data_IF_457136978284
#
_entry.id   IF_457136978284
#
_cell.length_a   1.000
_cell.length_b   1.000
_cell.length_c   1.000
_cell.angle_alpha   90.00
_cell.angle_beta   90.00
_cell.angle_gamma   90.00
#
_symmetry.space_group_name_H-M   'P 1'
#
loop_
_entity.id
_entity.type
_entity.pdbx_description
1 polymer ?
#
# COMPACT_ATOMS: atom_id res chain seq x y z
N UNK A 1 -19.31 -22.72 -24.94
CA UNK A 1 -18.23 -21.57 -24.65
C UNK A 1 -18.97 -20.48 -23.24
N UNK A 2 -17.70 -21.26 -22.52
CA UNK A 2 -17.66 -20.58 -20.83
C UNK A 2 -17.63 -19.01 -20.93
N UNK A 3 -18.73 -18.29 -20.31
CA UNK A 3 -18.13 -16.79 -20.14
C UNK A 3 -16.80 -16.75 -19.78
N UNK A 4 -16.28 -16.51 -20.70
CA UNK A 4 -14.26 -15.87 -20.67
C UNK A 4 -14.97 -14.74 -19.19
N UNK A 5 -14.29 -15.14 -17.91
CA UNK A 5 -14.19 -14.31 -17.00
C UNK A 5 -13.61 -12.80 -17.15
N UNK A 6 -14.24 -11.51 -16.93
CA UNK A 6 -13.93 -10.43 -17.39
C UNK A 6 -12.76 -10.08 -16.77
N UNK A 7 -12.11 -9.91 -16.87
CA UNK A 7 -10.71 -9.38 -16.11
C UNK A 7 -11.11 -8.47 -15.31
N UNK A 8 -10.26 -7.98 -14.36
CA UNK A 8 -10.73 -6.23 -13.70
C UNK A 8 -9.36 -5.59 -14.17
N UNK A 9 -9.27 -5.41 -15.06
CA UNK A 9 -8.15 -4.87 -15.67
C UNK A 9 -7.63 -3.72 -15.10
N UNK A 10 -8.02 -3.12 -14.00
CA UNK A 10 -8.15 -1.94 -13.18
C UNK A 10 -7.40 -2.16 -12.22
N UNK A 11 -7.38 -3.40 -11.12
CA UNK A 11 -6.67 -4.12 -10.14
C UNK A 11 -5.38 -4.75 -10.64
N UNK A 12 -5.29 -5.04 -11.96
CA UNK A 12 -3.54 -5.28 -12.29
C UNK A 12 -3.52 -4.40 -13.03
N UNK A 13 -3.43 -3.24 -13.39
CA UNK A 13 -2.79 -1.97 -13.68
C UNK A 13 -2.51 -1.11 -12.63
N UNK A 14 -3.20 -1.73 -10.81
CA UNK A 14 -2.90 -0.94 -10.16
C UNK A 14 -1.92 -1.77 -9.29
N UNK A 15 -2.24 -3.24 -9.43
CA UNK A 15 -0.93 -3.70 -8.78
C UNK A 15 0.58 -3.62 -9.64
N UNK A 16 0.38 -3.47 -11.10
CA UNK A 16 1.69 -3.06 -11.54
C UNK A 16 1.86 -1.44 -11.30
N UNK A 17 1.23 -0.76 -10.83
CA UNK A 17 1.60 0.69 -10.45
C UNK A 17 2.44 0.59 -8.23
N UNK A 18 1.55 -0.31 -7.73
CA UNK A 18 2.03 -0.35 -6.64
C UNK A 18 3.38 -1.45 -6.94
N UNK A 19 3.89 -2.40 -7.57
CA UNK A 19 5.19 -2.85 -7.68
C UNK A 19 6.18 -1.76 -8.17
N UNK A 20 5.79 -1.05 -8.82
CA UNK A 20 6.85 -0.47 -9.51
C UNK A 20 6.78 1.37 -8.62
N UNK A 21 6.34 1.05 -7.75
CA UNK A 21 6.59 2.34 -6.49
C UNK A 21 7.14 1.17 -5.29
N UNK A 22 7.29 -0.03 -5.17
CA UNK A 22 7.79 -0.76 -4.25
C UNK A 22 9.34 -0.64 -5.00
N UNK A 23 9.69 -1.10 -5.68
CA UNK A 23 10.71 -1.03 -6.26
C UNK A 23 11.71 0.52 -6.43
N UNK A 24 10.94 1.22 -6.47
CA UNK A 24 11.32 2.77 -6.27
C UNK A 24 11.60 2.89 -4.40
N UNK A 25 10.81 2.41 -3.54
CA UNK A 25 10.96 2.45 -2.32
C UNK A 25 12.30 1.38 -2.23
N UNK A 26 13.00 0.40 -2.37
CA UNK A 26 13.53 -0.40 -2.36
C UNK A 26 14.92 -0.17 -2.92
N UNK A 27 14.92 0.69 -3.79
CA UNK A 27 15.77 0.87 -4.53
C UNK A 27 17.77 1.06 -4.17
N UNK A 28 17.51 2.00 -3.10
CA UNK A 28 18.26 2.58 -2.10
C UNK A 28 18.64 1.23 -1.03
N UNK A 29 18.21 0.72 -0.81
CA UNK A 29 18.37 -0.58 0.05
C UNK A 29 19.41 -1.43 -0.47
N UNK A 30 18.66 -1.50 -2.05
CA UNK A 30 19.46 -2.97 -2.86
C UNK A 30 20.53 -2.40 -3.37
N UNK A 31 20.78 -0.89 -3.76
CA UNK A 31 22.22 -0.32 -4.44
C UNK A 31 22.84 -0.38 -2.93
N UNK A 32 22.89 -0.32 -2.08
CA UNK A 32 24.02 -0.24 -0.58
C UNK A 32 24.60 1.31 -0.69
N UNK A 33 23.56 2.09 -1.04
CA UNK A 33 24.43 3.53 -0.93
C UNK A 33 24.37 4.07 0.35
N UNK A 34 25.87 4.26 0.45
CA UNK A 34 26.54 4.18 2.16
C UNK A 34 26.51 6.06 2.27
N UNK A 35 26.51 6.78 1.12
CA UNK A 35 27.04 8.12 1.15
C UNK A 35 26.22 8.66 0.50
N UNK A 36 25.31 9.99 0.43
CA UNK A 36 24.98 10.81 -0.55
C UNK A 36 25.42 12.42 -0.42
N UNK A 37 26.19 12.42 -1.44
CA UNK A 37 27.27 13.76 -1.40
C UNK A 37 26.65 14.63 -1.89
N UNK A 38 25.51 14.84 -2.58
CA UNK A 38 25.45 15.56 -3.89
C UNK A 38 23.81 16.15 -3.58
N UNK A 39 23.69 17.83 -3.59
CA UNK A 39 22.37 18.34 -3.62
C UNK A 39 21.20 17.35 -4.75
N UNK A 40 21.28 16.37 -5.35
CA UNK A 40 20.47 15.32 -6.46
C UNK A 40 20.13 14.65 -5.15
N UNK A 41 21.15 14.05 -4.35
CA UNK A 41 20.42 12.87 -3.88
C UNK A 41 19.33 13.21 -2.81
N UNK A 42 19.87 14.09 -2.26
CA UNK A 42 19.30 15.12 -1.30
C UNK A 42 17.69 14.91 -1.71
N UNK A 43 17.43 15.91 -2.76
CA UNK A 43 16.31 16.16 -3.35
C UNK A 43 15.57 14.77 -3.43
N UNK A 44 16.13 13.92 -4.39
CA UNK A 44 15.62 12.23 -4.49
C UNK A 44 15.51 11.63 -3.37
N UNK A 45 15.84 11.91 -2.19
CA UNK A 45 15.80 11.25 -1.44
C UNK A 45 14.29 11.75 -0.58
N UNK A 46 14.72 13.09 -0.25
CA UNK A 46 13.15 13.79 0.02
C UNK A 46 11.70 13.55 -0.58
N UNK A 47 11.79 13.09 -2.08
CA UNK A 47 10.80 12.93 -3.25
C UNK A 47 10.37 11.56 -2.75
N UNK A 48 11.10 10.59 -2.31
CA UNK A 48 10.93 9.18 -2.53
C UNK A 48 10.38 9.08 -0.65
N UNK A 49 10.77 10.01 -0.27
CA UNK A 49 10.02 9.10 1.44
C UNK A 49 9.01 10.10 1.51
N UNK A 50 8.29 11.61 0.59
CA UNK A 50 7.61 12.15 0.85
C UNK A 50 6.29 11.32 0.16
N UNK A 51 6.84 10.79 -1.11
CA UNK A 51 5.82 10.05 -2.33
C UNK A 51 5.36 8.94 -2.26
N UNK A 52 6.36 8.02 -1.84
CA UNK A 52 7.08 6.41 -2.45
C UNK A 52 6.51 6.31 -0.85
N UNK A 53 7.60 6.17 0.22
CA UNK A 53 7.49 5.00 1.50
C UNK A 53 6.45 5.01 1.78
N UNK A 54 5.92 4.12 2.29
CA UNK A 54 4.94 3.85 2.96
C UNK A 54 3.20 3.51 2.14
N UNK A 55 3.15 4.46 1.24
CA UNK A 55 2.25 4.53 0.38
C UNK A 55 2.09 3.81 -0.87
N UNK A 56 2.92 3.05 -1.32
CA UNK A 56 2.99 2.11 -2.38
C UNK A 56 2.57 0.63 -1.86
N UNK A 57 3.60 0.64 -0.47
CA UNK A 57 3.07 -0.61 0.40
C UNK A 57 1.57 -0.62 0.68
N UNK A 58 1.33 0.44 1.43
CA UNK A 58 -0.11 0.84 1.53
C UNK A 58 -1.28 0.23 0.71
N UNK A 59 -0.94 0.47 -0.89
CA UNK A 59 -1.83 0.14 -1.83
C UNK A 59 -1.81 -1.44 -2.02
N UNK A 60 -0.54 -1.92 -2.21
CA UNK A 60 -0.25 -3.38 -2.12
C UNK A 60 -0.74 -4.33 -1.27
N UNK A 61 -0.85 -3.96 0.13
CA UNK A 61 -1.62 -4.39 1.18
C UNK A 61 -2.91 -4.40 0.99
N UNK A 62 -3.21 -3.32 0.43
CA UNK A 62 -5.18 -2.92 0.22
C UNK A 62 -5.75 -3.68 -0.90
N UNK A 63 -4.92 -3.62 -1.77
CA UNK A 63 -5.15 -4.80 -3.58
C UNK A 63 -4.68 -6.23 -2.74
N UNK A 64 -3.52 -6.73 -1.75
CA UNK A 64 -3.62 -8.44 -1.44
C UNK A 64 -4.99 -8.48 -0.95
N UNK A 65 -5.87 -7.49 -0.10
CA UNK A 65 -7.30 -8.30 0.59
C UNK A 65 -7.85 -8.43 -0.79
N UNK A 66 -8.35 -7.52 -1.13
CA UNK A 66 -9.09 -7.16 -2.40
C UNK A 66 -9.03 -8.79 -3.63
N UNK A 67 -7.53 -8.76 -3.59
CA UNK A 67 -7.04 -10.36 -4.54
C UNK A 67 -7.63 -11.43 -3.53
N UNK A 68 -7.23 -11.59 -2.08
CA UNK A 68 -7.72 -12.79 -1.40
C UNK A 68 -9.45 -12.63 -1.46
N UNK A 69 -10.97 -11.82 -1.23
CA UNK A 69 -11.48 -11.54 -1.72
C UNK A 69 -11.70 -12.93 -3.19
N UNK A 70 -11.38 -11.88 -4.57
CA UNK A 70 -11.43 -12.27 -5.52
C UNK A 70 -11.45 -14.07 -5.69
N UNK A 71 -9.93 -14.05 -4.80
CA UNK A 71 -9.45 -15.88 -5.70
C UNK A 71 -10.42 -16.84 -4.03
N UNK A 72 -10.60 -16.03 -3.47
CA UNK A 72 -11.84 -17.33 -2.17
C UNK A 72 -12.96 -17.04 -2.87
N UNK A 73 -13.59 -16.33 -3.39
CA UNK A 73 -14.90 -16.62 -4.05
C UNK A 73 -14.67 -17.57 -5.56
N UNK A 74 -13.80 -16.83 -6.04
CA UNK A 74 -13.96 -17.87 -7.35
C UNK A 74 -13.55 -19.15 -6.88
N UNK A 75 -12.61 -19.68 -6.13
CA UNK A 75 -12.80 -21.02 -5.47
C UNK A 75 -13.94 -21.48 -5.42
N UNK A 76 -14.68 -21.33 -4.51
CA UNK A 76 -15.54 -21.58 -4.14
C UNK A 76 -16.84 -21.43 -5.10
N UNK A 77 -16.37 -20.87 -6.30
CA UNK A 77 -17.24 -21.25 -7.76
C UNK A 77 -17.06 -22.36 -8.39
N UNK A 78 -15.81 -22.87 -7.95
CA UNK A 78 -15.38 -23.74 -8.99
C UNK A 78 -15.40 -25.28 -7.91
N UNK A 79 -16.51 -25.20 -7.12
CA UNK A 79 -16.69 -26.42 -5.97
C UNK A 79 -14.69 -27.13 -5.66
N UNK A 80 -14.38 -25.71 -5.16
CA UNK A 80 -12.46 -26.59 -4.92
C UNK A 80 -12.37 -25.92 -3.23
N UNK A 81 -12.08 -26.55 -2.69
CA UNK A 81 -11.60 -26.23 -1.08
C UNK A 81 -10.61 -25.08 -0.97
N UNK A 82 -11.63 -23.72 -0.65
CA UNK A 82 -10.94 -22.34 -1.19
C UNK A 82 -9.61 -21.76 0.11
N UNK A 83 -10.00 -22.91 1.19
CA UNK A 83 -8.99 -22.84 2.57
C UNK A 83 -7.83 -23.24 2.35
N UNK A 84 -7.84 -24.70 1.73
CA UNK A 84 -6.55 -25.42 1.14
C UNK A 84 -5.88 -24.99 0.30
N UNK A 85 -6.63 -24.37 -0.79
CA UNK A 85 -5.86 -23.49 -1.94
C UNK A 85 -5.09 -22.39 -1.57
N UNK A 86 -5.77 -21.20 -0.36
CA UNK A 86 -5.21 -20.20 0.29
C UNK A 86 -4.17 -20.82 1.22
N UNK A 87 -4.20 -21.34 2.09
CA UNK A 87 -3.20 -21.70 2.87
C UNK A 87 -2.15 -22.67 1.64
N UNK A 88 -2.45 -23.05 0.74
CA UNK A 88 -0.90 -23.62 -0.35
C UNK A 88 -0.29 -21.85 -0.82
N UNK A 89 -1.24 -21.42 -0.83
CA UNK A 89 -0.28 -20.12 -1.46
C UNK A 89 0.51 -19.00 -0.23
N UNK A 90 -0.36 -19.22 0.56
CA UNK A 90 0.04 -18.73 1.95
C UNK A 90 1.62 -18.91 2.26
N UNK A 91 1.26 -20.64 2.25
CA UNK A 91 2.99 -21.42 2.66
C UNK A 91 4.07 -20.81 1.18
N UNK A 92 3.54 -20.67 0.34
CA UNK A 92 4.44 -20.51 -0.90
C UNK A 92 5.13 -18.92 -0.62
N UNK A 93 4.19 -18.26 -0.59
CA UNK A 93 4.55 -16.78 -0.14
C UNK A 93 5.16 -17.01 0.90
N UNK A 94 5.04 -17.34 1.94
CA UNK A 94 6.23 -17.59 3.09
C UNK A 94 7.72 -17.84 3.01
N UNK A 95 7.60 -18.69 1.78
CA UNK A 95 8.67 -19.84 1.92
C UNK A 95 9.62 -18.69 0.77
N UNK A 96 9.47 -18.05 -0.12
CA UNK A 96 9.59 -16.90 -0.81
C UNK A 96 9.96 -16.01 -0.35
N UNK A 97 9.26 -15.26 0.72
CA UNK A 97 9.84 -14.72 1.83
C UNK A 97 10.58 -14.71 2.80
N UNK A 98 11.13 -15.93 3.13
CA UNK A 98 11.95 -16.24 3.76
C UNK A 98 13.45 -16.47 3.33
N UNK A 99 13.17 -16.83 1.73
CA UNK A 99 14.29 -16.63 1.10
C UNK A 99 14.93 -15.20 0.50
N UNK A 100 14.13 -14.82 0.12
CA UNK A 100 13.93 -13.12 -0.21
C UNK A 100 14.67 -12.38 1.06
N UNK A 101 14.19 -12.83 2.18
CA UNK A 101 14.89 -11.68 3.33
C UNK A 101 16.19 -12.03 3.60
N UNK A 102 16.70 -13.17 3.14
CA UNK A 102 18.63 -13.07 3.22
C UNK A 102 19.09 -12.06 2.38
N UNK A 103 18.45 -12.00 1.64
CA UNK A 103 18.96 -10.76 0.20
C UNK A 103 18.82 -9.53 0.67
N UNK A 104 17.21 -9.21 1.35
CA UNK A 104 17.29 -8.45 1.24
C UNK A 104 16.30 -7.95 2.89
N UNK A 105 16.97 -7.69 3.76
CA UNK A 105 16.35 -7.61 5.04
C UNK A 105 15.35 -6.76 5.60
N UNK A 106 14.65 -6.86 5.79
CA UNK A 106 13.35 -5.72 6.41
C UNK A 106 12.04 -5.96 5.36
N UNK A 107 12.41 -7.36 4.16
CA UNK A 107 11.04 -7.48 2.98
C UNK A 107 9.83 -7.28 3.67
N UNK A 108 8.75 -6.80 2.97
CA UNK A 108 7.53 -6.83 3.26
C UNK A 108 6.87 -8.57 3.05
N UNK A 109 7.21 -9.33 2.04
CA UNK A 109 6.69 -10.37 1.76
C UNK A 109 6.48 -12.07 2.82
N UNK A 110 7.40 -11.58 3.71
CA UNK A 110 7.56 -12.54 4.67
C UNK A 110 6.36 -11.88 5.99
N UNK A 111 6.10 -10.73 5.94
CA UNK A 111 5.45 -9.95 6.80
C UNK A 111 3.70 -9.98 5.75
N UNK A 112 3.44 -9.96 4.69
CA UNK A 112 2.35 -10.31 3.88
C UNK A 112 1.64 -11.45 4.06
N UNK A 113 2.76 -13.00 4.31
CA UNK A 113 2.35 -14.41 4.63
C UNK A 113 1.59 -14.68 6.08
N UNK A 114 2.61 -14.01 7.16
CA UNK A 114 2.53 -14.23 8.61
C UNK A 114 1.03 -12.93 8.51
N UNK A 115 0.99 -12.10 8.22
CA UNK A 115 -0.46 -11.19 8.24
C UNK A 115 -1.35 -11.91 7.28
N UNK A 116 -1.52 -12.38 6.23
CA UNK A 116 -2.39 -12.83 5.08
C UNK A 116 -3.18 -13.81 5.85
N UNK A 117 -2.55 -15.40 6.73
CA UNK A 117 -3.13 -15.79 7.41
C UNK A 117 -4.26 -16.16 8.30
N UNK A 118 -4.40 -14.89 9.25
CA UNK A 118 -5.18 -14.52 10.28
C UNK A 118 -6.63 -13.81 9.14
N UNK A 119 -5.99 -13.59 7.95
CA UNK A 119 -7.22 -13.05 6.88
C UNK A 119 -8.64 -14.08 6.80
N UNK A 120 -8.13 -15.56 6.68
CA UNK A 120 -9.25 -16.29 7.16
C UNK A 120 -10.30 -16.36 7.47
N UNK A 121 -10.05 -16.17 9.04
CA UNK A 121 -11.00 -16.15 9.75
C UNK A 121 -12.17 -14.68 9.81
N UNK A 122 -11.80 -14.16 8.86
CA UNK A 122 -12.85 -12.82 8.65
C UNK A 122 -13.35 -12.98 7.87
N UNK A 123 -13.56 -14.54 6.53
CA UNK A 123 -14.32 -14.84 6.30
C UNK A 123 -15.37 -15.73 6.89
N UNK A 124 -15.24 -15.94 8.28
CA UNK A 124 -16.59 -16.20 8.58
C UNK A 124 -17.19 -15.10 9.37
N UNK A 125 -17.06 -14.31 9.60
CA UNK A 125 -17.39 -12.37 9.79
C UNK A 125 -18.13 -12.10 8.90
N UNK A 126 -19.44 -10.70 9.67
CA UNK A 126 -19.79 -10.21 8.74
C UNK A 126 -19.27 -9.13 8.33
N UNK A 127 -19.30 -8.49 7.24
CA UNK A 127 -19.19 -7.23 6.37
C UNK A 127 -19.32 -6.02 6.73
N UNK A 128 -19.70 -5.97 7.24
CA UNK A 128 -19.96 -4.69 8.47
C UNK A 128 -18.92 -5.18 9.56
N UNK A 129 -18.79 -5.61 10.46
CA UNK A 129 -17.89 -6.32 11.24
C UNK A 129 -16.85 -6.56 10.42
N UNK A 130 -16.05 -6.90 9.61
CA UNK A 130 -14.79 -6.69 8.78
C UNK A 130 -14.81 -5.37 8.81
N UNK A 131 -15.93 -4.27 7.96
CA UNK A 131 -15.38 -3.05 8.17
C UNK A 131 -15.23 -2.25 9.22
N UNK A 132 -15.36 -2.31 10.05
CA UNK A 132 -15.42 -1.82 11.39
C UNK A 132 -13.88 -2.34 12.20
N UNK A 133 -13.72 -3.87 12.29
CA UNK A 133 -12.42 -3.85 12.55
C UNK A 133 -11.38 -3.35 11.86
N UNK A 134 -11.99 -3.53 10.71
CA UNK A 134 -10.67 -2.97 9.05
C UNK A 134 -9.92 -1.52 9.87
N UNK A 135 -11.12 -0.79 10.19
CA UNK A 135 -10.79 0.72 10.10
C UNK A 135 -10.43 1.05 11.71
N UNK A 136 -10.68 0.22 13.14
CA UNK A 136 -9.95 0.17 13.97
C UNK A 136 -8.69 -0.08 14.06
N UNK A 137 -8.36 -1.66 13.51
CA UNK A 137 -6.91 -2.08 12.96
C UNK A 137 -5.92 -0.93 12.42
N UNK A 138 -6.48 -0.11 11.28
CA UNK A 138 -5.97 0.47 10.30
C UNK A 138 -5.65 1.71 11.17
N UNK A 139 -6.83 2.31 12.02
CA UNK A 139 -6.35 3.32 13.14
C UNK A 139 -5.06 3.11 14.12
N UNK A 140 -5.21 1.92 14.73
CA UNK A 140 -4.06 1.46 15.66
C UNK A 140 -2.61 1.67 14.93
N UNK A 141 -2.79 1.03 14.02
CA UNK A 141 -1.65 0.80 13.44
C UNK A 141 -1.24 2.02 12.48
N UNK A 142 -1.81 2.94 12.46
CA UNK A 142 -1.37 4.34 11.94
C UNK A 142 -1.08 4.95 13.53
N UNK A 143 -1.64 5.30 14.38
CA UNK A 143 -1.09 5.84 15.65
C UNK A 143 0.18 5.03 16.14
N UNK A 144 0.39 4.16 15.90
CA UNK A 144 2.06 3.16 16.24
C UNK A 144 2.92 3.41 15.65
N UNK A 145 2.79 4.57 14.50
CA UNK A 145 3.98 5.11 13.72
C UNK A 145 4.61 4.19 12.92
N UNK A 146 4.15 2.78 12.73
CA UNK A 146 4.96 1.87 12.30
C UNK A 146 4.36 1.43 11.12
N UNK A 147 4.69 1.31 9.72
CA UNK A 147 4.57 1.08 8.62
C UNK A 147 3.96 -0.62 8.83
N UNK A 148 4.31 -1.45 9.88
CA UNK A 148 4.10 -2.80 9.19
C UNK A 148 2.95 -3.02 10.04
N UNK A 149 2.20 -2.74 11.05
CA UNK A 149 0.88 -2.30 12.15
C UNK A 149 -0.03 -2.16 11.50
N UNK A 150 -0.10 -1.39 10.22
CA UNK A 150 -1.65 -1.10 9.13
C UNK A 150 -1.44 -2.06 8.55
N UNK A 151 -0.19 -2.79 8.00
CA UNK A 151 -0.88 -3.67 7.10
C UNK A 151 -2.29 -4.64 7.65
N UNK A 152 -2.60 -5.57 8.75
CA UNK A 152 -3.52 -6.24 8.82
C UNK A 152 -5.15 -5.17 8.56
N UNK A 153 -5.28 -4.70 9.20
CA UNK A 153 -6.18 -3.10 9.12
C UNK A 153 -6.55 -3.22 7.05
N UNK A 154 -5.14 -2.50 6.60
CA UNK A 154 -5.43 -2.80 5.38
C UNK A 154 -5.57 -4.39 4.62
N UNK A 155 -5.43 -5.24 4.94
CA UNK A 155 -6.32 -6.25 4.48
C UNK A 155 -7.04 -6.67 4.58
N UNK A 156 -7.65 -6.33 6.04
CA UNK A 156 -9.19 -6.27 6.05
C UNK A 156 -9.76 -5.80 5.34
N UNK A 157 -9.77 -4.22 5.55
CA UNK A 157 -10.58 -3.27 4.19
C UNK A 157 -10.75 -3.49 3.02
N UNK A 158 -9.45 -4.08 2.33
CA UNK A 158 -9.04 -4.81 1.25
C UNK A 158 -10.32 -5.86 0.68
N UNK A 159 -10.38 -6.76 1.80
CA UNK A 159 -11.45 -8.14 1.46
C UNK A 159 -12.60 -7.39 2.29
N UNK A 160 -12.96 -6.42 2.28
CA UNK A 160 -14.28 -5.85 2.75
C UNK A 160 -14.84 -5.19 1.42
N UNK A 161 -13.53 -4.47 0.83
CA UNK A 161 -14.49 -4.15 -0.33
C UNK A 161 -14.69 -4.75 -1.36
N UNK A 162 -13.85 -5.86 -1.32
CA UNK A 162 -14.31 -7.26 -2.32
C UNK A 162 -16.20 -7.59 -2.23
N UNK A 163 -16.02 -7.97 -0.71
CA UNK A 163 -17.20 -8.41 0.07
C UNK A 163 -18.47 -7.26 -0.12
N UNK A 164 -18.23 -5.83 -0.54
CA UNK A 164 -19.09 -5.04 -1.13
C UNK A 164 -19.63 -4.83 -2.59
N UNK A 165 -18.46 -5.44 -3.55
CA UNK A 165 -18.35 -5.40 -4.67
C UNK A 165 -18.13 -3.82 -5.29
N UNK A 166 -17.25 -3.10 -4.16
CA UNK A 166 -16.63 -1.84 -4.78
C UNK A 166 -15.92 -1.79 -6.08
N UNK A 167 -14.90 -3.10 -5.76
CA UNK A 167 -14.25 -3.27 -6.89
C UNK A 167 -14.70 -3.42 -8.24
N UNK A 168 -16.42 -3.22 -8.40
CA UNK A 168 -16.47 -4.00 -9.84
C UNK A 168 -17.76 -2.52 -10.19
N UNK A 169 -18.32 -2.36 -8.74
CA UNK A 169 -19.73 -1.19 -8.62
C UNK A 169 -18.64 0.32 -8.95
N UNK A 170 -17.31 0.54 -8.64
CA UNK A 170 -17.29 2.11 -8.51
C UNK A 170 -16.84 2.74 -9.51
N UNK A 171 -16.83 1.72 -10.95
CA UNK A 171 -16.64 2.64 -12.51
C UNK A 171 -18.69 3.38 -12.64
N UNK A 172 -19.24 2.89 -12.27
CA UNK A 172 -20.75 2.81 -12.22
C UNK A 172 -21.17 4.56 -11.84
N UNK A 173 -20.53 4.14 -10.08
CA UNK A 173 -20.90 5.05 -10.09
C UNK A 173 -19.90 6.46 -9.77
N UNK A 174 -20.45 6.96 -10.84
CA UNK A 174 -19.22 8.64 -11.41
C UNK A 174 -19.73 9.57 -10.39
N UNK A 175 -20.13 9.89 -10.17
CA UNK A 175 -20.74 10.75 -8.94
C UNK A 175 -20.01 10.81 -7.51
N UNK A 176 -20.08 9.35 -7.06
CA UNK A 176 -19.44 9.05 -5.64
C UNK A 176 -17.94 9.32 -5.78
N UNK A 177 -17.25 8.58 -6.97
CA UNK A 177 -15.95 8.85 -7.75
C UNK A 177 -15.23 9.83 -7.34
N UNK A 178 -15.91 10.70 -8.36
CA UNK A 178 -15.60 12.25 -8.36
C UNK A 178 -15.66 12.99 -7.13
N UNK A 179 -16.52 12.27 -6.15
CA UNK A 179 -16.33 12.65 -4.69
C UNK A 179 -15.65 12.63 -4.21
N UNK A 180 -15.41 11.35 -3.64
CA UNK A 180 -14.19 10.89 -3.13
C UNK A 180 -12.84 11.40 -3.77
N UNK A 181 -12.47 11.18 -4.97
CA UNK A 181 -11.45 11.86 -5.09
C UNK A 181 -11.06 13.33 -5.30
N UNK A 182 -12.34 14.08 -5.29
CA UNK A 182 -11.54 15.65 -4.48
C UNK A 182 -11.57 15.74 -3.14
N UNK A 183 -12.41 14.60 -2.18
CA UNK A 183 -11.81 14.84 -0.95
C UNK A 183 -10.81 14.30 -0.06
N UNK A 184 -9.90 13.18 -1.12
CA UNK A 184 -8.85 12.90 -0.88
C UNK A 184 -7.82 13.53 -1.71
N UNK A 185 -7.95 14.62 -2.43
CA UNK A 185 -7.01 15.62 -3.05
C UNK A 185 -6.92 16.39 -1.90
N UNK A 186 -8.21 17.18 -1.29
CA UNK A 186 -7.37 18.01 0.08
C UNK A 186 -6.81 17.17 0.99
N UNK A 187 -6.88 15.79 1.36
CA UNK A 187 -6.08 15.12 2.01
C UNK A 187 -4.38 14.63 1.84
N UNK A 188 -5.06 14.50 0.31
CA UNK A 188 -3.50 14.38 -0.03
C UNK A 188 -2.34 16.16 0.01
N UNK A 189 -3.02 16.88 -0.37
CA UNK A 189 -2.24 18.35 -0.32
C UNK A 189 -2.14 18.70 1.08
N UNK A 190 -3.00 18.44 1.99
CA UNK A 190 -3.02 19.18 4.06
C UNK A 190 -1.61 17.56 4.18
N UNK A 191 -1.42 16.41 3.85
CA UNK A 191 -0.27 15.30 3.60
C UNK A 191 0.80 15.70 3.33
N UNK A 192 0.72 16.91 1.71
CA UNK A 192 2.16 17.24 1.51
C UNK A 192 2.22 18.31 1.88
N UNK A 193 1.34 19.44 2.53
CA UNK A 193 2.26 20.48 3.10
C UNK A 193 2.68 20.03 4.48
N UNK A 194 2.16 18.81 5.29
CA UNK A 194 2.76 18.85 6.27
C UNK A 194 4.42 18.09 6.50
N UNK A 195 4.29 17.17 6.06
CA UNK A 195 5.47 16.57 5.46
C UNK A 195 6.55 17.36 4.73
N UNK A 196 6.22 18.13 3.63
CA UNK A 196 7.29 19.46 3.39
C UNK A 196 7.87 20.39 4.60
N UNK A 197 6.74 20.61 4.96
CA UNK A 197 7.51 21.73 6.88
C UNK A 197 7.89 20.98 7.61
N UNK A 198 7.69 19.89 8.33
CA UNK A 198 8.40 18.70 8.89
C UNK A 198 9.41 17.76 8.28
N UNK A 199 10.03 17.96 6.36
CA UNK A 199 10.80 16.99 6.36
C UNK A 199 12.45 17.69 6.73
N UNK A 200 12.95 16.24 7.43
CA UNK A 200 14.30 16.06 8.37
C UNK A 200 15.01 15.21 7.20
N UNK A 201 16.33 15.79 7.08
CA UNK A 201 17.32 15.07 6.30
C UNK A 201 17.62 13.87 6.90
N UNK A 202 17.72 12.80 5.78
CA UNK A 202 18.39 11.85 6.52
C UNK A 202 20.37 12.34 7.14
N UNK A 203 20.70 11.34 8.17
CA UNK A 203 21.86 11.86 9.36
C UNK A 203 23.30 12.35 8.75
N UNK A 204 23.70 11.50 7.41
CA UNK A 204 24.38 11.74 6.17
C UNK A 204 24.95 13.06 6.48
N UNK A 205 23.98 14.00 6.21
CA UNK A 205 24.24 15.66 6.38
C UNK A 205 24.47 16.48 7.41
N UNK A 206 24.77 15.59 8.45
CA UNK A 206 24.85 16.21 9.75
C UNK A 206 26.12 16.19 10.49
N UNK A 207 27.13 16.57 9.62
CA UNK A 207 28.45 17.20 9.42
C UNK A 207 28.71 18.23 9.94
N UNK A 208 27.78 19.13 8.89
CA UNK A 208 27.30 20.70 9.84
C UNK A 208 26.51 20.84 10.34
N UNK A 209 25.43 20.18 11.35
CA UNK A 209 24.29 20.29 11.92
C UNK A 209 24.62 20.83 12.96
N UNK A 210 23.78 22.42 13.48
CA UNK A 210 24.52 23.08 14.84
C UNK A 210 23.29 22.24 15.93
N UNK A 211 22.86 21.51 15.15
CA UNK A 211 21.63 20.85 16.15
C UNK A 211 21.66 19.87 16.73
N UNK A 212 21.50 19.23 18.58
CA UNK A 212 22.15 18.59 19.09
C UNK A 212 21.40 17.02 18.67
N UNK A 213 22.55 16.03 18.79
CA UNK A 213 21.60 14.22 18.39
C UNK A 213 20.53 14.00 18.66
N UNK A 214 19.90 14.53 19.97
CA UNK A 214 19.11 14.23 20.33
C UNK A 214 17.62 15.58 19.79
N UNK A 215 18.48 16.34 19.78
CA UNK A 215 17.06 17.45 18.76
C UNK A 215 17.01 16.74 17.34
N UNK A 216 17.82 16.19 16.91
CA UNK A 216 17.50 15.51 15.96
C UNK A 216 16.84 14.33 15.45
N UNK A 217 17.36 13.81 16.03
CA UNK A 217 16.65 12.15 16.43
C UNK A 217 15.22 12.70 16.57
N UNK A 218 14.56 13.07 17.17
CA UNK A 218 13.39 13.64 17.67
C UNK A 218 12.49 14.13 16.53
N UNK A 219 13.42 15.16 15.87
CA UNK A 219 12.77 15.66 14.65
C UNK A 219 13.00 15.00 13.81
N UNK A 220 13.50 13.54 13.29
CA UNK A 220 13.46 12.75 12.40
C UNK A 220 12.14 11.89 12.67
N UNK A 221 12.47 11.18 13.86
CA UNK A 221 10.97 10.06 14.82
C UNK A 221 9.57 10.99 13.92
N UNK A 222 9.74 12.19 14.25
CA UNK A 222 8.32 12.86 14.05
C UNK A 222 8.18 12.91 12.51
N UNK A 223 9.35 12.95 11.78
CA UNK A 223 9.22 12.90 10.40
C UNK A 223 8.59 11.20 9.82
N UNK A 224 9.00 11.11 10.30
CA UNK A 224 8.92 9.22 9.95
C UNK A 224 7.75 8.86 10.28
N UNK A 225 7.01 9.11 11.65
CA UNK A 225 5.74 9.17 11.88
C UNK A 225 4.60 10.02 11.00
N UNK A 226 5.08 11.18 10.38
CA UNK A 226 4.32 11.63 9.89
C UNK A 226 4.22 11.06 8.62
N UNK A 227 4.99 10.59 8.03
CA UNK A 227 5.21 9.43 6.61
C UNK A 227 4.35 8.62 6.58
N UNK A 228 3.85 7.99 8.09
CA UNK A 228 2.89 6.96 8.02
C UNK A 228 1.92 7.47 8.25
N UNK A 229 1.62 8.80 9.28
CA UNK A 229 0.10 9.06 9.58
C UNK A 229 -0.62 9.21 7.76
N UNK A 230 0.10 10.27 7.55
CA UNK A 230 -0.03 10.47 5.83
C UNK A 230 -0.22 9.31 4.89
N UNK A 231 0.23 8.45 5.29
CA UNK A 231 0.76 6.78 4.19
C UNK A 231 -0.74 6.55 3.37
N UNK A 232 -2.17 6.84 4.69
CA UNK A 232 -3.38 6.23 4.20
C UNK A 232 -4.11 7.17 3.18
N UNK A 233 -4.06 8.34 3.66
CA UNK A 233 -4.44 9.47 2.59
C UNK A 233 -4.32 9.99 1.43
N UNK A 234 -2.67 9.69 1.28
CA UNK A 234 -1.89 9.92 -0.28
C UNK A 234 -2.15 8.66 -1.07
N UNK A 235 -2.06 7.42 -0.47
CA UNK A 235 -2.62 6.21 -0.97
C UNK A 235 -3.87 6.03 -1.88
N UNK A 236 -4.82 6.40 -1.02
CA UNK A 236 -5.78 6.96 -1.50
C UNK A 236 -6.52 7.61 -2.36
N UNK A 237 -5.71 9.19 -2.53
CA UNK A 237 -5.63 10.04 -3.46
C UNK A 237 -5.07 9.07 -5.15
N UNK A 238 -3.62 8.24 -4.89
CA UNK A 238 -3.53 7.76 -5.97
C UNK A 238 -4.16 6.48 -6.25
N UNK A 239 -5.11 5.51 -5.66
CA UNK A 239 -6.03 4.78 -5.96
C UNK A 239 -6.96 5.41 -7.06
N UNK A 240 -7.45 6.48 -5.90
CA UNK A 240 -8.51 7.08 -6.91
C UNK A 240 -8.56 7.70 -7.68
N UNK A 241 -7.23 8.33 -7.75
CA UNK A 241 -6.61 9.08 -9.16
C UNK A 241 -6.18 8.22 -10.36
N UNK A 242 -5.63 6.92 -9.94
CA UNK A 242 -5.61 5.90 -10.86
C UNK A 242 -7.31 5.73 -11.58
N UNK A 243 -8.12 4.78 -10.88
CA UNK A 243 -9.28 4.47 -11.14
C UNK A 243 -9.72 5.60 -11.70
N UNK A 244 -9.81 6.69 -11.77
CA UNK A 244 -10.65 7.83 -12.81
C UNK A 244 -9.67 7.78 -14.08
N UNK A 245 -8.45 8.41 -14.09
CA UNK A 245 -7.79 8.30 -15.21
C UNK A 245 -7.82 7.50 -15.93
N UNK A 246 -8.04 5.84 -15.55
CA UNK A 246 -8.47 4.74 -16.39
C UNK A 246 -9.89 4.19 -17.31
N UNK A 247 -10.88 5.79 -16.62
CA UNK A 247 -12.11 5.80 -17.49
C UNK A 247 -11.98 6.55 -18.92
N UNK A 248 -10.27 6.68 -18.93
CA UNK A 248 -9.79 7.58 -20.68
C UNK A 248 -9.44 6.18 -21.33
N UNK A 249 -9.66 6.25 -22.39
CA UNK A 249 -8.52 4.88 -23.40
C UNK A 249 -7.39 5.63 -23.44
N UNK A 250 -7.26 7.01 -23.46
CA UNK A 250 -5.58 7.07 -23.63
C UNK A 250 -4.96 6.91 -22.48
N UNK A 251 -5.40 6.88 -20.96
CA UNK A 251 -4.43 6.55 -20.24
C UNK A 251 -4.61 5.27 -20.35
N UNK A 252 -5.22 4.41 -20.40
CA UNK A 252 -5.20 3.11 -20.20
C UNK A 252 -4.06 2.46 -21.60
N UNK A 253 -4.29 3.43 -23.11
CA UNK A 253 -3.16 3.12 -23.96
C UNK A 253 -1.77 3.22 -22.91
N UNK A 254 -1.54 4.25 -22.40
CA UNK A 254 -0.30 4.68 -22.09
C UNK A 254 0.21 3.87 -20.54
N UNK A 255 -0.72 3.48 -19.94
CA UNK A 255 -0.29 2.73 -18.59
C UNK A 255 -0.43 1.23 -19.07
N UNK A 256 -0.95 0.38 -20.23
CA UNK A 256 -0.82 -1.06 -20.49
C UNK A 256 0.30 -1.56 -20.27
N UNK A 257 1.88 -1.05 -20.18
CA UNK A 257 2.71 -1.75 -20.27
C UNK A 257 2.62 -2.12 -18.78
N UNK A 258 2.36 -1.37 -18.06
CA UNK A 258 1.96 -1.90 -16.24
C UNK A 258 1.11 -3.18 -15.92
#
# INVERSE_FOLDING_TARGET
>A
MEPTKKRIEVLDYLRGFALLGIIFANIVSIIHVTEHTGNVDIVYMKYLNILVEAKFFSIFSLLFGIGFYIFFHNAKQKDVNPYFLYLRRILILLLLGLIHQIFQPGEALFFYAIVGLPLLLFTFVDKRINLVLGLILLALGVLSGNKITFIPGLFILGYTIGQYDLHKTIYHHARALRISLLLSTIGFIISMVVLHLYYVAPSYDLVESTLSNETYVKMYETFSNLIVYTAPFISLFYVLLFVYLLKFDGAKKLLRPL
#
